data_IF_935782082399
#
_entry.id   IF_935782082399
#
_cell.length_a   1.000
_cell.length_b   1.000
_cell.length_c   1.000
_cell.angle_alpha   90.00
_cell.angle_beta   90.00
_cell.angle_gamma   90.00
#
_symmetry.space_group_name_H-M   'P 1'
#
loop_
_entity.id
_entity.type
_entity.pdbx_description
1 polymer ?
#
# COMPACT_ATOMS: atom_id res chain seq x y z
N UNK A 1 -31.48 16.06 -2.34
CA UNK A 1 -31.44 15.53 -3.57
C UNK A 1 -30.02 15.65 -3.89
N UNK A 2 -29.30 14.69 -4.09
CA UNK A 2 -28.05 14.59 -4.95
C UNK A 2 -27.86 13.25 -5.88
N UNK A 3 -28.73 13.89 -6.93
CA UNK A 3 -28.53 12.95 -7.89
C UNK A 3 -27.56 13.67 -8.88
N UNK A 4 -25.80 12.77 -9.34
CA UNK A 4 -26.15 11.95 -10.88
C UNK A 4 -25.30 13.12 -11.45
N UNK A 5 -23.39 12.73 -12.24
CA UNK A 5 -23.10 12.80 -12.83
C UNK A 5 -21.69 12.15 -12.43
N UNK A 6 -21.27 11.39 -12.24
CA UNK A 6 -20.03 10.56 -12.47
C UNK A 6 -20.07 9.05 -11.68
N UNK A 7 -20.30 7.93 -12.63
CA UNK A 7 -20.61 6.69 -12.26
C UNK A 7 -19.90 5.91 -11.53
N UNK A 8 -18.60 6.87 -11.18
CA UNK A 8 -17.41 5.54 -10.26
C UNK A 8 -16.71 6.73 -9.25
N UNK A 9 -17.04 7.56 -9.07
CA UNK A 9 -16.38 8.59 -7.84
C UNK A 9 -16.89 8.41 -6.50
N UNK A 10 -16.31 7.98 -5.42
CA UNK A 10 -15.68 7.72 -4.37
C UNK A 10 -15.79 8.91 -3.69
N UNK A 11 -17.08 9.64 -3.21
CA UNK A 11 -16.40 10.85 -2.19
C UNK A 11 -14.94 10.65 -1.18
N UNK A 12 -14.25 11.43 -0.88
CA UNK A 12 -13.38 11.48 0.15
C UNK A 12 -13.86 11.76 1.33
N UNK A 13 -14.74 11.83 1.62
CA UNK A 13 -15.57 11.90 3.05
C UNK A 13 -15.77 10.54 3.51
N UNK A 14 -16.05 9.62 3.02
CA UNK A 14 -16.19 8.19 2.65
C UNK A 14 -15.32 7.58 2.96
N UNK A 15 -14.47 7.55 2.29
CA UNK A 15 -12.49 7.31 2.41
C UNK A 15 -12.01 7.50 3.90
N UNK A 16 -12.32 8.63 4.13
CA UNK A 16 -12.24 9.09 5.56
C UNK A 16 -12.89 8.87 6.75
N UNK A 17 -14.13 7.93 6.38
CA UNK A 17 -14.95 7.36 7.19
C UNK A 17 -14.48 5.87 7.50
N UNK A 18 -14.14 5.44 6.29
CA UNK A 18 -13.54 3.93 6.46
C UNK A 18 -12.33 4.15 7.01
N UNK A 19 -11.03 5.08 6.76
CA UNK A 19 -9.80 5.11 7.48
C UNK A 19 -10.00 5.12 9.25
N UNK A 20 -11.76 5.88 9.70
CA UNK A 20 -11.70 6.21 10.92
C UNK A 20 -12.50 5.09 11.53
N UNK A 21 -13.00 4.35 10.62
CA UNK A 21 -13.68 2.70 11.35
C UNK A 21 -12.58 1.51 11.51
N UNK A 22 -11.21 1.75 10.51
CA UNK A 22 -10.44 1.12 10.66
C UNK A 22 -9.76 0.97 12.10
N UNK A 23 -9.72 2.48 12.48
CA UNK A 23 -9.08 2.70 13.87
C UNK A 23 -10.04 1.75 15.05
N UNK A 24 -10.77 1.91 15.03
CA UNK A 24 -11.89 1.48 15.89
C UNK A 24 -12.48 -0.12 15.55
N UNK A 25 -12.68 -0.57 14.74
CA UNK A 25 -12.98 -1.64 14.25
C UNK A 25 -12.11 -3.06 15.08
N UNK A 26 -12.98 -3.81 15.49
CA UNK A 26 -12.34 -4.91 16.34
C UNK A 26 -12.92 -6.12 15.93
N UNK A 27 -13.87 -5.85 14.49
CA UNK A 27 -14.66 -7.55 14.11
C UNK A 27 -13.80 -8.14 12.90
N UNK A 28 -13.18 -9.20 12.83
CA UNK A 28 -11.90 -9.60 11.99
C UNK A 28 -12.71 -9.65 10.54
N UNK A 29 -14.29 -10.08 10.48
CA UNK A 29 -14.61 -10.26 8.92
C UNK A 29 -15.22 -8.59 8.37
N UNK A 30 -15.43 -7.33 8.79
CA UNK A 30 -15.41 -6.14 8.53
C UNK A 30 -14.01 -5.29 8.66
N UNK A 31 -13.50 -5.83 9.71
CA UNK A 31 -11.64 -5.35 9.39
C UNK A 31 -11.38 -5.21 8.18
N UNK A 32 -11.52 -6.82 7.07
CA UNK A 32 -10.55 -7.20 6.27
C UNK A 32 -11.56 -6.22 5.06
N UNK A 33 -13.11 -6.65 4.95
CA UNK A 33 -14.22 -5.72 4.21
C UNK A 33 -13.69 -4.17 4.10
N UNK A 34 -13.27 -3.61 4.99
CA UNK A 34 -12.83 -2.29 4.98
C UNK A 34 -11.41 -2.18 4.54
N UNK A 35 -10.57 -3.41 4.71
CA UNK A 35 -9.50 -2.88 4.01
C UNK A 35 -9.58 -3.11 2.92
N UNK A 36 -9.90 -4.21 2.45
CA UNK A 36 -10.31 -4.25 0.83
C UNK A 36 -11.22 -2.99 0.49
N UNK A 37 -11.77 -2.18 0.68
CA UNK A 37 -12.54 -1.36 0.44
C UNK A 37 -11.93 -0.12 0.38
N UNK A 38 -10.79 0.18 1.25
CA UNK A 38 -10.11 1.25 1.71
C UNK A 38 -8.68 0.94 0.39
N UNK A 39 -7.92 -0.38 0.14
CA UNK A 39 -7.30 -0.76 -0.71
C UNK A 39 -7.63 -0.12 -2.71
N UNK A 40 -9.09 -0.78 -2.48
CA UNK A 40 -9.55 -0.41 -3.62
C UNK A 40 -9.58 0.71 -4.01
N UNK A 41 -9.75 1.78 -3.20
CA UNK A 41 -9.95 3.25 -3.37
C UNK A 41 -8.99 4.06 -3.31
N UNK A 42 -8.00 3.42 -2.83
CA UNK A 42 -6.15 3.99 -3.27
C UNK A 42 -5.94 3.39 -4.80
N UNK A 43 -6.04 2.10 -4.90
CA UNK A 43 -5.58 1.91 -6.32
C UNK A 43 -6.53 2.19 -7.30
N UNK A 44 -7.56 2.85 -7.49
CA UNK A 44 -8.36 2.99 -8.05
C UNK A 44 -7.63 4.37 -8.73
N UNK A 45 -7.68 5.19 -7.69
CA UNK A 45 -7.44 7.38 -7.55
C UNK A 45 -5.91 6.76 -7.64
N UNK A 46 -4.76 5.92 -7.39
CA UNK A 46 -3.23 6.25 -8.14
C UNK A 46 -3.42 5.64 -9.46
N UNK A 47 -3.99 4.24 -10.34
CA UNK A 47 -4.41 4.17 -11.26
C UNK A 47 -4.96 5.05 -12.33
N UNK A 48 -6.15 5.43 -11.97
CA UNK A 48 -6.29 7.06 -13.29
C UNK A 48 -5.83 8.21 -12.70
N UNK A 49 -4.84 8.38 -11.54
CA UNK A 49 -4.22 9.32 -11.26
C UNK A 49 -5.41 10.62 -10.70
N UNK A 50 -5.81 10.23 -10.79
CA UNK A 50 -7.11 11.20 -9.78
C UNK A 50 -6.31 11.44 -8.18
N UNK A 51 -6.83 12.56 -8.06
CA UNK A 51 -7.03 13.38 -6.36
C UNK A 51 -8.02 13.39 -5.96
N UNK A 52 -7.53 13.18 -4.83
CA UNK A 52 -8.94 13.29 -3.74
C UNK A 52 -10.24 14.73 -3.86
N UNK A 53 -11.35 14.62 -4.01
CA UNK A 53 -12.16 15.70 -4.10
C UNK A 53 -11.87 16.63 -3.16
N UNK A 54 -11.74 16.24 -1.83
CA UNK A 54 -11.27 17.28 -0.84
C UNK A 54 -10.37 16.46 -0.11
N UNK A 55 -9.45 17.64 0.73
CA UNK A 55 -8.23 17.30 1.37
C UNK A 55 -9.00 16.21 2.44
N UNK A 56 -7.86 15.03 2.50
CA UNK A 56 -8.12 14.12 3.24
C UNK A 56 -7.76 14.55 4.80
N UNK A 57 -8.74 13.92 5.78
CA UNK A 57 -8.36 14.20 6.98
C UNK A 57 -7.65 13.53 7.94
N UNK A 58 -6.80 12.75 7.36
CA UNK A 58 -5.67 11.61 7.99
C UNK A 58 -4.37 11.73 7.22
N UNK A 59 -3.28 12.06 7.00
CA UNK A 59 -2.16 12.09 6.22
C UNK A 59 -1.98 10.49 6.92
N UNK A 60 -0.83 10.10 6.11
CA UNK A 60 -0.14 8.87 6.30
C UNK A 60 0.44 8.37 7.50
N UNK A 61 1.27 9.54 8.16
CA UNK A 61 1.70 9.65 9.16
C UNK A 61 0.95 9.68 10.38
N UNK A 62 -0.82 10.29 10.11
CA UNK A 62 -1.51 10.44 11.21
C UNK A 62 -2.25 9.21 11.07
N UNK A 63 -2.57 8.07 10.25
CA UNK A 63 -2.68 6.84 9.97
C UNK A 63 -1.77 5.96 10.58
N UNK A 64 -0.79 5.96 10.42
CA UNK A 64 0.44 5.03 11.01
C UNK A 64 0.71 5.22 12.29
N UNK A 65 0.24 6.56 13.05
CA UNK A 65 -0.18 6.67 14.48
C UNK A 65 -1.17 6.24 15.20
N UNK A 66 -2.00 6.50 14.51
CA UNK A 66 -3.49 5.93 15.61
C UNK A 66 -3.83 4.86 14.88
N UNK A 67 -3.73 3.76 13.80
CA UNK A 67 -4.09 3.01 13.68
C UNK A 67 -3.45 1.73 13.36
N UNK A 68 -2.98 0.67 13.97
CA UNK A 68 -2.60 -0.59 13.67
C UNK A 68 -2.53 -1.58 12.39
N UNK A 69 -3.55 -1.30 11.28
CA UNK A 69 -3.53 -1.39 10.80
C UNK A 69 -2.77 -0.72 9.10
N UNK A 70 -1.96 0.12 9.65
CA UNK A 70 -0.85 1.22 8.79
C UNK A 70 0.23 0.92 9.45
N UNK A 71 1.18 0.05 8.73
CA UNK A 71 2.76 -0.28 9.21
C UNK A 71 3.76 1.28 8.66
N UNK A 72 4.85 1.14 9.02
CA UNK A 72 6.11 2.09 9.12
C UNK A 72 6.42 1.72 7.28
N UNK A 73 6.58 1.88 6.79
CA UNK A 73 7.11 2.57 5.06
C UNK A 73 8.34 1.57 5.44
N UNK A 74 8.75 0.60 4.97
CA UNK A 74 10.03 -0.18 4.80
C UNK A 74 11.50 0.93 4.03
N UNK A 75 12.47 1.15 4.14
CA UNK A 75 13.74 1.46 3.47
C UNK A 75 13.51 1.31 2.25
N UNK A 76 13.51 0.04 2.06
CA UNK A 76 13.83 -0.11 0.61
C UNK A 76 12.65 0.39 -0.51
N UNK A 77 11.34 0.46 0.14
CA UNK A 77 10.10 1.09 -0.68
C UNK A 77 10.40 2.58 -1.03
N UNK A 78 10.86 3.00 0.22
CA UNK A 78 10.92 4.74 0.11
C UNK A 78 12.32 5.10 -1.14
N UNK A 79 13.34 3.75 -1.12
CA UNK A 79 14.64 3.99 -1.82
C UNK A 79 13.92 3.71 -3.32
N UNK A 80 13.15 2.61 -3.70
CA UNK A 80 12.96 2.92 -4.60
C UNK A 80 11.66 3.89 -5.39
N UNK A 81 11.11 4.67 -4.86
CA UNK A 81 10.19 5.48 -5.04
C UNK A 81 10.97 6.92 -5.32
N UNK A 82 12.14 6.72 -4.57
CA UNK A 82 13.17 8.47 -4.99
C UNK A 82 13.71 7.91 -6.09
N UNK A 83 14.33 6.91 -6.60
CA UNK A 83 14.96 6.69 -7.92
C UNK A 83 14.23 7.65 -9.25
N UNK A 84 13.10 7.58 -9.30
CA UNK A 84 12.40 8.75 -10.32
C UNK A 84 12.10 10.09 -10.17
N UNK A 85 12.50 10.38 -11.14
CA UNK A 85 12.40 12.33 -11.05
C UNK A 85 11.19 12.58 -10.38
N UNK A 86 11.18 13.61 -10.08
CA UNK A 86 9.91 14.08 -9.02
C UNK A 86 9.67 14.90 -10.40
N UNK A 87 8.48 14.06 -10.48
CA UNK A 87 7.01 14.29 -11.22
C UNK A 87 6.36 15.13 -10.54
N UNK A 88 6.11 16.83 -10.30
CA UNK A 88 5.41 17.46 -9.63
C UNK A 88 4.17 17.27 -9.31
N UNK A 89 3.89 16.19 -9.14
CA UNK A 89 1.58 16.06 -8.74
C UNK A 89 2.04 15.12 -7.44
N UNK A 90 1.03 15.70 -6.29
CA UNK A 90 0.51 15.64 -5.47
C UNK A 90 0.09 13.96 -5.40
N UNK A 91 0.32 12.55 -6.05
CA UNK A 91 0.36 11.30 -5.96
C UNK A 91 0.92 10.79 -4.52
N UNK A 92 1.19 11.22 -4.10
CA UNK A 92 2.23 10.97 -3.05
C UNK A 92 1.20 10.18 -2.23
N UNK A 93 0.06 10.75 -1.58
CA UNK A 93 -0.17 10.76 -0.51
C UNK A 93 -1.31 9.29 -0.40
N UNK A 94 -2.05 8.78 -1.46
CA UNK A 94 -2.37 7.69 -1.57
C UNK A 94 -1.64 6.31 -2.02
N UNK A 95 -0.27 6.68 -2.35
CA UNK A 95 0.31 6.00 -2.63
C UNK A 95 0.90 5.22 -1.30
N UNK A 96 1.69 6.41 -0.67
CA UNK A 96 2.22 5.88 1.23
C UNK A 96 1.32 5.60 1.57
N UNK A 97 -0.28 5.99 1.80
CA UNK A 97 -1.28 4.83 2.19
C UNK A 97 -1.50 3.72 1.90
N UNK A 98 -1.31 3.28 0.56
CA UNK A 98 -1.16 1.71 0.35
C UNK A 98 -0.16 1.25 0.91
N UNK A 99 0.86 1.95 0.48
CA UNK A 99 2.48 1.09 0.73
C UNK A 99 2.69 1.20 2.24
N UNK A 100 2.01 1.96 3.36
CA UNK A 100 1.81 1.79 4.76
C UNK A 100 0.46 0.40 5.11
N UNK A 101 -0.62 -0.03 4.33
CA UNK A 101 -1.58 -0.92 4.73
C UNK A 101 -0.74 -2.15 4.13
N UNK A 102 -0.07 -2.25 2.90
CA UNK A 102 0.98 -3.45 2.26
C UNK A 102 1.95 -3.76 3.63
N UNK A 103 2.45 -2.80 4.13
CA UNK A 103 3.12 -2.44 4.94
C UNK A 103 2.98 -3.61 6.52
N UNK A 104 1.82 -3.34 6.32
CA UNK A 104 1.02 -3.93 8.14
C UNK A 104 0.91 -5.46 7.54
N UNK A 105 1.17 -6.08 8.91
CA UNK A 105 0.12 -7.42 8.53
C UNK A 105 -1.32 -7.98 8.35
N UNK A 106 -1.76 -6.76 8.20
CA UNK A 106 -3.35 -6.51 8.69
C UNK A 106 -4.17 -7.50 7.24
N UNK A 107 -3.53 -6.54 5.91
CA UNK A 107 -4.52 -7.13 5.10
C UNK A 107 -4.71 -8.33 4.88
N UNK A 108 -5.30 -9.46 4.58
CA UNK A 108 -5.13 -10.50 3.84
C UNK A 108 -4.92 -10.29 2.25
N UNK A 109 -3.63 -10.22 1.70
CA UNK A 109 -3.05 -10.00 0.24
C UNK A 109 -3.57 -11.15 -0.48
N UNK A 110 -3.80 -12.16 -0.38
CA UNK A 110 -4.30 -13.36 -1.29
C UNK A 110 -5.61 -12.72 -1.50
N UNK A 111 -6.11 -12.45 -0.44
CA UNK A 111 -7.79 -11.69 -1.05
C UNK A 111 -7.68 -10.10 -1.83
N UNK A 112 -6.72 -9.98 -1.64
CA UNK A 112 -6.19 -8.18 -1.86
C UNK A 112 -5.05 -8.27 -3.74
N UNK A 113 -5.02 -9.59 -4.17
CA UNK A 113 -4.16 -9.83 -5.03
C UNK A 113 -5.13 -9.56 -6.64
N UNK A 114 -6.26 -9.33 -6.70
CA UNK A 114 -7.19 -9.13 -7.87
C UNK A 114 -7.38 -7.34 -7.89
N UNK A 115 -7.41 -6.81 -6.66
CA UNK A 115 -7.41 -5.70 -6.94
C UNK A 115 -6.20 -5.06 -6.74
N UNK A 116 -5.09 -5.10 -6.62
CA UNK A 116 -3.73 -4.61 -6.85
C UNK A 116 -3.28 -5.26 -7.76
N UNK A 117 -3.87 -6.07 -9.03
CA UNK A 117 -3.27 -6.92 -10.16
C UNK A 117 -2.80 -5.36 -11.48
N UNK A 118 -4.20 -4.50 -11.57
CA UNK A 118 -4.17 -3.23 -12.35
C UNK A 118 -2.91 -2.39 -12.34
N UNK A 119 -2.41 -2.44 -10.62
CA UNK A 119 -1.05 -1.37 -10.77
C UNK A 119 0.11 -1.74 -10.65
N UNK A 120 0.15 -3.27 -10.97
CA UNK A 120 1.20 -4.28 -11.36
C UNK A 120 2.53 -3.06 -12.57
N UNK A 121 1.13 -2.54 -13.60
CA UNK A 121 2.12 -2.81 -14.52
C UNK A 121 2.82 -0.70 -14.09
N UNK A 122 2.92 0.03 -13.22
CA UNK A 122 2.06 1.65 -13.04
C UNK A 122 4.10 1.51 -12.32
N UNK A 123 5.00 1.77 -13.06
CA UNK A 123 6.36 2.22 -13.08
C UNK A 123 7.07 1.90 -11.23
N UNK A 124 7.18 2.74 -10.69
CA UNK A 124 8.28 2.37 -9.53
C UNK A 124 6.95 2.17 -8.48
N UNK A 125 5.26 2.69 -8.71
CA UNK A 125 4.71 2.50 -7.26
C UNK A 125 4.37 1.03 -7.66
N UNK A 126 3.89 0.37 -9.05
CA UNK A 126 3.63 -1.22 -9.27
C UNK A 126 4.22 -1.83 -8.90
N UNK A 127 6.00 -1.66 -8.84
CA UNK A 127 7.02 -2.15 -8.26
C UNK A 127 7.16 -2.38 -7.02
N UNK A 128 6.77 -1.13 -6.38
CA UNK A 128 6.73 -1.66 -4.76
C UNK A 128 5.91 -2.46 -4.45
N UNK A 129 4.38 -2.29 -4.93
CA UNK A 129 3.32 -3.08 -4.89
C UNK A 129 3.53 -4.42 -4.80
N UNK A 130 4.33 -4.62 -5.69
CA UNK A 130 4.51 -5.86 -6.50
C UNK A 130 5.32 -6.99 -5.19
N UNK A 131 6.77 -6.03 -5.09
CA UNK A 131 7.28 -6.81 -3.88
C UNK A 131 6.77 -6.59 -2.42
N UNK A 132 6.25 -5.87 -2.15
CA UNK A 132 5.68 -5.72 -1.17
C UNK A 132 4.71 -7.40 -0.73
N UNK A 133 3.18 -7.59 -2.02
CA UNK A 133 2.87 -8.53 -2.00
C UNK A 133 3.33 -9.60 -2.19
N UNK A 134 4.55 -10.41 -3.04
CA UNK A 134 5.29 -11.35 -3.10
C UNK A 134 6.22 -11.53 -1.56
N UNK A 135 6.11 -10.54 -1.00
CA UNK A 135 6.98 -11.04 0.52
C UNK A 135 6.40 -11.17 1.02
N UNK A 136 4.87 -10.97 1.31
CA UNK A 136 3.69 -11.32 2.12
C UNK A 136 3.49 -12.60 1.78
N UNK A 137 3.59 -13.38 0.31
CA UNK A 137 3.01 -14.60 0.41
C UNK A 137 4.29 -15.61 0.12
N UNK A 138 4.99 -14.79 0.84
CA UNK A 138 6.72 -15.96 1.04
C UNK A 138 7.25 -16.24 -0.32
N UNK A 139 7.35 -15.29 -1.38
CA UNK A 139 7.48 -15.21 -2.45
C UNK A 139 8.97 -14.67 -2.85
N UNK A 140 9.91 -15.09 -1.95
CA UNK A 140 10.96 -14.06 -1.63
C UNK A 140 11.68 -14.47 -3.25
N UNK A 141 12.06 -15.39 -3.77
CA UNK A 141 12.51 -15.48 -4.80
C UNK A 141 12.47 -14.38 -6.16
N UNK A 142 10.48 -14.66 -6.37
CA UNK A 142 10.18 -13.65 -7.49
C UNK A 142 10.30 -12.11 -7.34
N UNK A 143 10.33 -11.74 -5.58
CA UNK A 143 10.51 -10.65 -4.93
C UNK A 143 11.88 -9.85 -5.65
N UNK A 144 12.73 -10.76 -5.30
CA UNK A 144 14.28 -10.29 -5.47
C UNK A 144 14.53 -10.43 -6.80
N UNK A 145 13.85 -11.36 -8.02
CA UNK A 145 14.07 -11.44 -9.32
C UNK A 145 13.55 -10.02 -10.33
N UNK A 146 12.11 -9.64 -9.11
CA UNK A 146 11.70 -8.09 -9.90
C UNK A 146 12.55 -7.05 -9.65
N UNK A 147 13.03 -6.76 -8.40
CA UNK A 147 13.96 -5.87 -7.76
C UNK A 147 15.37 -5.58 -8.86
N UNK A 148 15.70 -7.10 -9.47
CA UNK A 148 16.94 -6.95 -9.81
C UNK A 148 17.00 -6.72 -11.37
N UNK A 149 15.07 -6.89 -12.07
CA UNK A 149 15.01 -6.68 -13.01
C UNK A 149 14.93 -4.91 -13.37
N UNK A 150 14.22 -4.80 -12.38
CA UNK A 150 13.93 -2.89 -11.98
C UNK A 150 14.79 -1.97 -11.61
N UNK A 151 14.81 -2.24 -9.97
CA UNK A 151 15.90 -1.78 -9.57
C UNK A 151 16.73 -2.33 -8.51
N UNK A 152 18.05 -2.95 -9.23
CA UNK A 152 19.29 -3.56 -8.64
C UNK A 152 19.44 -3.04 -7.08
N UNK A 153 19.63 -1.85 -7.09
CA UNK A 153 19.99 -1.21 -5.66
C UNK A 153 19.09 -1.31 -4.30
N UNK A 154 17.76 -1.53 -4.73
CA UNK A 154 17.18 -1.98 -3.99
C UNK A 154 17.00 -3.30 -3.10
N UNK A 155 17.38 -3.86 -4.18
CA UNK A 155 17.24 -5.54 -4.05
C UNK A 155 18.78 -5.75 -2.62
N UNK A 156 19.62 -4.94 -2.38
CA UNK A 156 20.56 -5.15 -1.21
C UNK A 156 19.49 -4.46 -0.29
N UNK A 157 19.04 -3.62 -0.13
CA UNK A 157 17.96 -3.24 1.08
C UNK A 157 17.03 -3.66 1.43
N UNK A 158 16.30 -4.44 0.29
CA UNK A 158 15.39 -5.39 0.34
C UNK A 158 15.79 -6.49 1.10
N UNK A 159 16.91 -7.04 1.01
CA UNK A 159 17.98 -8.46 1.35
C UNK A 159 18.09 -8.43 2.83
N UNK A 160 18.70 -7.04 3.08
CA UNK A 160 18.86 -6.90 4.81
C UNK A 160 17.71 -6.49 5.17
N UNK A 161 16.81 -6.28 5.00
CA UNK A 161 15.21 -5.85 6.00
C UNK A 161 14.71 -7.22 5.79
N UNK A 162 14.17 -7.81 4.47
CA UNK A 162 13.25 -8.83 5.28
C UNK A 162 14.18 -10.30 4.87
N UNK A 163 15.29 -10.50 4.87
CA UNK A 163 16.00 -12.03 4.87
C UNK A 163 17.14 -11.96 6.06
N UNK A 164 17.04 -10.89 6.89
CA UNK A 164 18.21 -10.57 7.86
C UNK A 164 17.57 -11.21 9.16
N UNK A 165 16.44 -11.60 9.53
CA UNK A 165 15.65 -11.68 10.21
C UNK A 165 15.29 -13.31 11.01
N UNK A 166 15.26 -13.77 9.57
CA UNK A 166 15.57 -15.22 9.49
C UNK A 166 16.93 -15.94 10.12
N UNK A 167 18.11 -15.34 9.97
CA UNK A 167 19.46 -15.85 10.62
C UNK A 167 18.70 -15.66 12.16
N UNK A 168 18.23 -15.13 12.76
CA UNK A 168 17.56 -15.70 14.17
C UNK A 168 16.71 -16.79 14.47
N UNK A 169 17.90 -17.81 13.82
CA UNK A 169 17.00 -18.89 14.52
C UNK A 169 17.19 -19.36 16.06
N UNK A 170 16.63 -19.62 16.75
CA UNK A 170 15.89 -19.20 18.33
C UNK A 170 16.92 -20.30 18.45
N UNK A 171 18.10 -20.68 18.98
CA UNK A 171 18.37 -21.93 19.52
C UNK A 171 17.81 -21.83 20.85
N UNK A 172 16.75 -23.36 20.99
CA UNK A 172 15.79 -24.01 21.92
C UNK A 172 16.49 -24.99 21.80
#
# INVERSE_FOLDING_TARGET
MLCSNSENTIAQLLVDFWEALLVVCSQEEILQELLLRVTSQYLWRISKQQLPETKPLKTTEDLINSCNHFGLIFPWVTFIMSVESPSDKDYCEDTSKLQSLLCSQSINIASALPVLEPLTAAGNVGLTIHVLCHTRLGKYEEAIDQLLKRCPDAAVLYAQHELKDDNRVSYF
#
